data_IF_295424963949
#
_entry.id   IF_295424963949
#
_cell.length_a   1.000
_cell.length_b   1.000
_cell.length_c   1.000
_cell.angle_alpha   90.00
_cell.angle_beta   90.00
_cell.angle_gamma   90.00
#
_symmetry.space_group_name_H-M   'P 1'
#
loop_
_entity.id
_entity.type
_entity.pdbx_description
1 polymer ?
#
# COMPACT_ATOMS: atom_id res chain seq x y z
N UNK A 1 6.74 24.84 13.93
CA UNK A 1 7.48 24.29 13.26
C UNK A 1 6.89 24.87 11.97
N UNK A 2 7.53 24.78 10.64
CA UNK A 2 6.54 25.10 9.40
C UNK A 2 6.71 23.63 9.00
N UNK A 3 5.88 22.80 8.33
CA UNK A 3 5.56 21.80 7.26
C UNK A 3 4.82 22.05 6.41
N UNK A 4 6.47 22.05 5.25
CA UNK A 4 5.97 22.35 4.02
C UNK A 4 5.62 20.82 3.32
N UNK A 5 4.34 20.53 2.56
CA UNK A 5 3.77 19.27 2.55
C UNK A 5 3.41 19.61 0.53
N UNK A 6 4.15 18.99 -0.03
CA UNK A 6 4.11 19.13 -1.84
C UNK A 6 3.22 17.60 -2.48
N UNK A 7 1.91 17.54 -2.79
CA UNK A 7 1.11 16.68 -3.31
C UNK A 7 1.37 16.91 -4.53
N UNK A 8 2.08 16.06 -5.66
CA UNK A 8 2.03 15.97 -7.39
C UNK A 8 1.56 14.99 -7.42
N UNK A 9 0.52 14.82 -8.31
CA UNK A 9 -0.32 13.49 -9.21
C UNK A 9 -0.73 13.85 -10.18
N UNK A 10 0.39 13.12 -11.19
CA UNK A 10 0.06 12.55 -12.89
C UNK A 10 -0.86 11.80 -12.83
N UNK A 11 -1.76 11.79 -13.48
CA UNK A 11 -2.68 10.83 -14.23
C UNK A 11 -2.70 10.65 -15.41
N UNK A 12 -2.34 9.66 -16.33
CA UNK A 12 -2.25 9.77 -17.82
C UNK A 12 -2.87 8.38 -18.50
N UNK A 13 -4.40 8.41 -18.33
CA UNK A 13 -5.03 7.02 -19.46
C UNK A 13 -5.37 6.83 -20.78
N UNK A 14 -4.56 6.05 -21.38
CA UNK A 14 -4.70 5.72 -22.91
C UNK A 14 -5.63 4.66 -22.95
N UNK A 15 -6.23 4.47 -24.04
CA UNK A 15 -7.58 3.89 -24.96
C UNK A 15 -7.35 2.06 -23.93
N UNK A 16 -6.00 1.68 -23.81
CA UNK A 16 -5.84 0.48 -23.29
C UNK A 16 -4.96 0.40 -22.16
N UNK A 17 -4.36 1.25 -21.23
CA UNK A 17 -3.69 1.44 -20.27
C UNK A 17 -4.13 3.14 -19.47
N UNK A 18 -3.73 2.51 -18.50
CA UNK A 18 -4.07 4.19 -17.51
C UNK A 18 -2.56 4.11 -16.49
N UNK A 19 -1.84 5.23 -16.30
CA UNK A 19 -0.86 4.73 -15.26
C UNK A 19 -1.50 6.70 -14.80
N UNK A 20 -1.13 6.27 -13.31
CA UNK A 20 -1.08 7.11 -11.79
C UNK A 20 0.20 7.26 -11.17
N UNK A 21 1.09 8.30 -11.09
CA UNK A 21 1.77 8.60 -10.09
C UNK A 21 1.54 9.83 -9.11
N UNK A 22 1.88 9.63 -8.02
CA UNK A 22 1.73 10.25 -6.86
C UNK A 22 2.78 10.81 -6.48
N UNK A 23 3.22 11.90 -6.24
CA UNK A 23 4.81 11.90 -5.72
C UNK A 23 4.27 12.88 -4.09
N UNK A 24 4.63 12.76 -3.05
CA UNK A 24 4.15 13.46 -1.81
C UNK A 24 4.97 13.46 -1.21
N UNK A 25 5.59 15.19 -0.80
CA UNK A 25 6.73 15.23 0.24
C UNK A 25 6.42 16.71 0.97
N UNK A 26 6.99 15.74 2.27
CA UNK A 26 6.81 16.50 3.75
C UNK A 26 7.80 16.75 4.37
N UNK A 27 8.23 17.89 4.25
CA UNK A 27 9.89 18.94 4.57
C UNK A 27 9.16 19.74 6.13
N UNK A 28 9.68 19.39 7.54
CA UNK A 28 9.80 19.53 8.33
C UNK A 28 10.60 21.04 8.44
N UNK A 29 10.52 22.41 8.08
CA UNK A 29 11.42 23.67 8.43
C UNK A 29 11.38 23.99 9.46
N UNK A 30 12.72 23.94 10.79
CA UNK A 30 12.55 24.73 11.94
C UNK A 30 12.39 26.05 11.83
N UNK A 31 12.11 26.77 12.47
CA UNK A 31 11.71 28.53 12.97
C UNK A 31 12.59 28.59 13.77
N UNK A 32 13.18 28.02 14.64
CA UNK A 32 13.53 27.94 16.16
C UNK A 32 14.85 26.62 16.43
N UNK A 33 15.77 26.89 16.82
CA UNK A 33 16.53 26.08 17.11
C UNK A 33 16.54 24.79 17.68
N UNK A 34 15.44 24.55 18.30
CA UNK A 34 14.72 23.64 19.26
C UNK A 34 14.12 22.54 18.44
N UNK A 35 13.67 22.83 17.26
CA UNK A 35 12.57 21.82 16.44
C UNK A 35 13.28 21.02 15.83
N UNK A 36 12.62 19.99 15.46
CA UNK A 36 13.16 18.28 14.80
C UNK A 36 13.09 19.12 13.01
N UNK A 37 14.06 18.08 12.70
CA UNK A 37 14.12 18.36 11.09
C UNK A 37 13.42 17.33 10.19
N UNK A 38 12.93 17.08 9.26
CA UNK A 38 12.50 15.89 9.13
C UNK A 38 12.53 16.16 7.48
N UNK A 39 12.69 15.31 6.85
CA UNK A 39 12.26 15.44 5.28
C UNK A 39 11.54 13.41 4.79
N UNK A 40 10.33 13.83 4.65
CA UNK A 40 9.48 12.48 4.24
C UNK A 40 8.95 12.46 2.49
N UNK A 41 9.62 11.44 2.38
CA UNK A 41 9.38 11.36 0.71
C UNK A 41 8.44 10.10 0.61
N UNK A 42 7.41 10.28 -0.43
CA UNK A 42 6.56 9.29 -0.65
C UNK A 42 6.07 8.95 -1.89
N UNK A 43 6.17 8.01 -2.50
CA UNK A 43 5.76 8.14 -3.91
C UNK A 43 4.97 6.49 -4.28
N UNK A 44 4.31 7.05 -5.11
CA UNK A 44 2.97 5.95 -5.11
C UNK A 44 3.00 6.02 -7.11
N UNK A 45 3.22 4.98 -7.70
CA UNK A 45 3.07 4.60 -8.83
C UNK A 45 2.15 3.70 -9.37
N UNK A 46 0.95 3.71 -9.92
CA UNK A 46 0.32 2.43 -10.47
C UNK A 46 0.08 2.60 -11.70
N UNK A 47 -0.17 1.50 -12.65
CA UNK A 47 0.03 1.29 -13.65
C UNK A 47 -1.49 -0.29 -14.14
N UNK A 48 -2.17 0.20 -14.82
CA UNK A 48 -3.09 -0.82 -15.68
C UNK A 48 -3.00 -0.91 -16.64
N UNK A 49 -3.12 -2.11 -17.04
CA UNK A 49 -3.30 -2.62 -18.75
C UNK A 49 -4.41 -3.43 -18.46
N UNK A 50 -5.02 -2.87 -19.92
CA UNK A 50 -6.29 -4.21 -20.29
C UNK A 50 -6.03 -4.95 -21.42
N UNK A 51 -5.75 -6.45 -20.97
CA UNK A 51 -5.40 -7.55 -21.45
C UNK A 51 -6.43 -8.08 -22.06
N UNK A 52 -6.93 -7.35 -22.94
CA UNK A 52 -8.51 -7.81 -23.74
C UNK A 52 -9.57 -8.34 -22.69
N UNK A 53 -9.97 -9.11 -21.71
CA UNK A 53 -11.49 -9.22 -21.01
C UNK A 53 -10.76 -9.10 -19.99
N UNK A 54 -9.51 -9.66 -19.54
CA UNK A 54 -8.85 -8.93 -18.28
C UNK A 54 -8.08 -7.93 -17.98
N UNK A 55 -8.12 -7.36 -17.05
CA UNK A 55 -6.95 -6.21 -16.07
C UNK A 55 -6.13 -6.33 -15.24
N UNK A 56 -4.80 -6.01 -15.35
CA UNK A 56 -3.92 -6.14 -14.85
C UNK A 56 -3.77 -5.04 -14.50
N UNK A 57 -3.80 -4.56 -12.47
CA UNK A 57 -3.41 -3.16 -12.25
C UNK A 57 -2.14 -3.53 -11.04
N UNK A 58 -0.87 -2.93 -11.76
CA UNK A 58 0.43 -2.99 -10.69
C UNK A 58 0.13 -1.54 -10.11
N UNK A 59 0.75 -1.66 -8.60
CA UNK A 59 1.20 -0.51 -8.21
C UNK A 59 2.02 -0.61 -7.17
N UNK A 60 3.51 0.44 -7.20
CA UNK A 60 4.63 0.44 -6.60
C UNK A 60 4.70 1.88 -5.40
N UNK A 61 4.18 1.35 -4.63
CA UNK A 61 5.00 2.66 -3.31
C UNK A 61 6.09 2.09 -2.78
N UNK A 62 6.31 3.55 -2.71
CA UNK A 62 7.89 3.50 -2.05
C UNK A 62 7.76 4.53 -1.00
N UNK A 63 8.48 4.59 0.01
CA UNK A 63 8.65 5.91 1.32
C UNK A 63 9.83 6.11 1.66
N UNK A 64 10.48 6.91 2.20
CA UNK A 64 11.88 7.37 2.89
C UNK A 64 11.66 8.62 3.67
N UNK A 65 11.92 8.10 5.43
CA UNK A 65 12.09 9.72 5.79
C UNK A 65 13.60 9.60 6.14
N UNK A 66 13.86 10.86 6.18
CA UNK A 66 15.29 11.55 7.09
C UNK A 66 15.09 12.87 7.58
N UNK A 67 15.98 12.22 8.43
CA UNK A 67 16.40 13.56 9.68
C UNK A 67 15.52 12.83 11.10
N UNK A 68 14.95 13.61 11.71
CA UNK A 68 14.54 12.60 13.14
C UNK A 68 13.03 12.89 13.07
N UNK A 69 12.79 11.35 13.45
CA UNK A 69 11.29 10.91 13.34
C UNK A 69 10.75 10.31 14.53
N UNK A 70 9.25 10.76 14.62
CA UNK A 70 8.86 9.96 15.78
C UNK A 70 8.05 8.24 15.24
N UNK A 71 8.56 7.55 16.60
CA UNK A 71 8.05 6.30 15.66
C UNK A 71 6.78 5.97 15.53
N UNK A 72 5.95 6.94 15.57
CA UNK A 72 4.86 6.82 15.09
C UNK A 72 4.54 7.09 13.79
N UNK A 73 5.51 8.25 12.68
CA UNK A 73 5.73 8.16 11.32
C UNK A 73 6.59 7.68 10.81
N UNK A 74 6.75 6.30 10.73
CA UNK A 74 7.39 5.40 10.81
C UNK A 74 6.39 4.48 9.52
N UNK A 75 6.93 4.16 8.46
CA UNK A 75 6.11 3.20 7.64
C UNK A 75 6.11 2.40 8.41
N UNK A 76 4.59 1.38 8.55
CA UNK A 76 4.50 0.78 8.58
C UNK A 76 3.69 -0.30 7.89
N UNK A 77 4.39 -1.66 7.49
CA UNK A 77 4.37 -2.49 6.28
C UNK A 77 3.27 -3.67 6.43
N UNK A 78 2.13 -3.95 5.77
CA UNK A 78 1.54 -5.49 6.11
C UNK A 78 0.53 -4.09 6.62
N UNK A 79 -1.36 -5.13 5.85
CA UNK A 79 -2.74 -4.47 6.23
C UNK A 79 -2.86 -4.41 4.82
N UNK A 80 -4.18 -4.32 4.76
CA UNK A 80 -5.14 -4.18 3.84
C UNK A 80 -5.09 -3.00 2.60
N UNK A 81 -4.05 -2.02 2.96
CA UNK A 81 -3.31 -1.05 1.76
C UNK A 81 -1.90 -1.61 1.86
N UNK A 82 -0.96 -2.08 2.03
CA UNK A 82 -0.05 -2.52 1.78
C UNK A 82 0.12 -4.01 1.76
N UNK A 83 -0.23 -4.97 2.21
CA UNK A 83 0.60 -6.28 2.22
C UNK A 83 -0.84 -7.20 2.72
N UNK A 84 -1.72 -7.53 2.00
CA UNK A 84 -2.72 -8.71 2.28
C UNK A 84 -2.65 -9.87 2.90
N UNK A 85 -3.52 -10.00 3.90
CA UNK A 85 -2.97 -11.29 4.64
C UNK A 85 -1.98 -11.19 5.77
N UNK A 86 -1.41 -9.67 6.13
CA UNK A 86 -0.86 -9.28 7.57
C UNK A 86 -1.39 -8.94 7.94
N UNK A 87 -1.90 -8.39 9.27
CA UNK A 87 -2.26 -7.43 10.08
C UNK A 87 -1.37 -6.17 9.59
N UNK A 88 -1.96 -4.67 10.38
CA UNK A 88 -1.24 -3.43 9.93
C UNK A 88 0.11 -3.71 10.66
N UNK A 89 1.29 -3.11 10.25
CA UNK A 89 2.54 -3.12 10.32
C UNK A 89 2.93 -4.23 10.90
N UNK A 90 2.72 -5.80 10.40
CA UNK A 90 2.58 -6.72 11.04
C UNK A 90 4.60 -7.34 10.41
N UNK A 91 4.60 -6.53 9.46
CA UNK A 91 5.55 -7.36 8.53
C UNK A 91 7.12 -5.98 8.45
N UNK A 92 6.56 -5.01 8.85
CA UNK A 92 8.14 -4.08 8.96
C UNK A 92 7.61 -2.76 9.34
N UNK A 93 8.24 -1.75 9.81
CA UNK A 93 8.48 -0.67 10.53
C UNK A 93 9.30 0.05 10.17
N UNK A 94 9.33 0.73 9.30
CA UNK A 94 10.85 0.94 9.43
C UNK A 94 10.57 2.72 8.75
N UNK A 95 12.11 3.36 8.83
CA UNK A 95 12.44 4.75 8.01
C UNK A 95 11.42 4.85 6.68
N UNK A 96 12.36 3.85 5.37
CA UNK A 96 11.94 3.26 4.56
C UNK A 96 11.37 2.21 4.26
N UNK A 97 10.36 2.01 3.26
CA UNK A 97 9.33 0.98 2.58
C UNK A 97 9.14 0.98 1.12
N UNK A 98 9.15 0.24 0.64
CA UNK A 98 8.77 -0.36 -0.87
C UNK A 98 7.68 -1.77 -0.67
N UNK A 99 7.20 -1.17 -1.33
CA UNK A 99 5.16 -2.45 -1.36
C UNK A 99 5.04 -2.39 -2.98
N UNK A 100 5.02 -3.49 -3.17
CA UNK A 100 4.67 -3.62 -4.46
C UNK A 100 3.25 -4.51 -5.11
N UNK A 101 2.53 -3.93 -5.29
CA UNK A 101 1.14 -5.00 -5.35
C UNK A 101 0.80 -5.21 -6.76
N UNK A 102 0.59 -6.02 -7.50
CA UNK A 102 -0.15 -6.75 -8.27
C UNK A 102 -1.68 -7.28 -8.53
N UNK A 103 -2.58 -6.70 -8.93
CA UNK A 103 -4.06 -7.68 -8.91
C UNK A 103 -4.72 -7.95 -10.52
N UNK A 104 -4.68 -8.98 -10.83
CA UNK A 104 -5.40 -9.54 -12.13
C UNK A 104 -6.50 -9.33 -11.81
N UNK A 105 -7.39 -8.70 -12.30
CA UNK A 105 -8.57 -8.81 -12.79
C UNK A 105 -9.38 -9.49 -13.71
N UNK A 106 -10.50 -10.24 -13.48
CA UNK A 106 -11.17 -11.01 -15.18
C UNK A 106 -12.34 -11.26 -14.60
N UNK A 107 -13.22 -10.69 -15.66
CA UNK A 107 -15.07 -10.37 -15.54
C UNK A 107 -15.37 -12.15 -15.85
N UNK A 108 -15.84 -12.96 -15.28
CA UNK A 108 -16.59 -13.95 -15.41
C UNK A 108 -18.31 -14.15 -15.58
N UNK A 109 -18.80 -12.87 -15.35
CA UNK A 109 -20.18 -13.07 -15.80
C UNK A 109 -20.19 -11.18 -15.66
N UNK A 110 -21.70 -11.12 -16.20
CA UNK A 110 -21.89 -9.71 -16.31
C UNK A 110 -21.92 -8.89 -14.80
N UNK A 111 -22.38 -10.35 -13.67
CA UNK A 111 -22.49 -9.39 -12.32
C UNK A 111 -21.71 -9.73 -11.70
N UNK A 112 -20.37 -10.99 -11.77
CA UNK A 112 -19.02 -11.75 -10.79
C UNK A 112 -17.91 -11.01 -11.51
N UNK A 113 -16.96 -10.55 -10.91
CA UNK A 113 -15.26 -10.74 -11.49
C UNK A 113 -14.75 -11.16 -10.21
N UNK A 114 -13.54 -12.10 -11.01
CA UNK A 114 -12.78 -12.32 -10.43
C UNK A 114 -11.43 -11.76 -10.21
N UNK A 115 -10.80 -11.33 -9.12
CA UNK A 115 -9.19 -10.84 -9.24
C UNK A 115 -8.60 -11.96 -7.70
N UNK A 116 -7.62 -12.03 -8.59
CA UNK A 116 -5.95 -12.72 -8.16
C UNK A 116 -5.41 -11.55 -7.58
N UNK A 117 -4.71 -11.60 -6.58
CA UNK A 117 -3.50 -9.90 -6.36
C UNK A 117 -2.14 -11.22 -5.65
N UNK A 118 -1.71 -10.46 -5.62
CA UNK A 118 0.46 -10.88 -5.16
C UNK A 118 0.65 -9.51 -5.17
N UNK A 119 1.16 -9.28 -3.26
CA UNK A 119 1.37 -8.21 -2.69
C UNK A 119 2.88 -8.55 -2.02
N UNK A 120 3.94 -7.92 -2.26
CA UNK A 120 5.29 -8.26 -1.75
C UNK A 120 5.51 -6.41 -1.04
N UNK A 121 6.34 -6.78 -0.10
CA UNK A 121 7.24 -5.41 0.01
C UNK A 121 8.15 -5.79 1.42
N UNK A 122 8.98 -4.75 1.70
CA UNK A 122 10.16 -4.72 2.62
C UNK A 122 10.37 -3.46 3.46
N UNK A 123 10.73 -3.21 4.44
CA UNK A 123 11.47 -2.17 5.17
C UNK A 123 12.60 -1.66 4.91
N UNK A 124 13.56 -2.02 3.97
CA UNK A 124 14.79 -2.18 3.24
C UNK A 124 15.84 -2.11 4.43
N UNK A 125 15.36 -2.93 5.56
CA UNK A 125 16.42 -2.99 6.64
C UNK A 125 16.29 -1.59 7.61
N UNK A 126 15.53 -0.80 7.25
CA UNK A 126 15.56 0.58 8.14
C UNK A 126 14.74 0.41 9.48
N UNK A 127 14.25 -0.29 9.97
CA UNK A 127 13.39 -0.66 11.07
C UNK A 127 14.20 -0.45 12.14
N UNK A 128 16.04 -0.81 12.48
CA UNK A 128 16.48 -0.63 13.24
C UNK A 128 16.82 1.42 13.40
N UNK A 129 16.69 1.78 12.53
CA UNK A 129 16.86 3.36 12.66
C UNK A 129 15.49 3.99 13.21
N UNK A 130 14.45 3.55 13.18
CA UNK A 130 13.51 3.68 13.95
C UNK A 130 13.41 4.11 15.53
N UNK A 131 13.28 5.20 15.91
CA UNK A 131 13.55 5.25 17.68
C UNK A 131 13.12 4.33 18.54
N UNK A 132 13.55 3.67 19.37
CA UNK A 132 12.71 2.62 20.14
C UNK A 132 12.68 1.33 19.09
N UNK A 133 13.15 0.95 17.98
CA UNK A 133 13.27 -0.02 17.36
C UNK A 133 12.22 -1.05 17.12
N UNK A 134 10.40 -0.82 17.24
CA UNK A 134 9.75 -1.10 16.87
C UNK A 134 9.82 -2.49 16.49
N UNK A 135 10.35 -2.71 15.40
CA UNK A 135 10.91 -3.63 14.59
C UNK A 135 11.04 -5.09 14.69
N UNK A 136 12.34 -4.78 15.87
CA UNK A 136 13.40 -5.91 16.53
C UNK A 136 12.26 -6.09 17.70
N UNK A 137 11.59 -5.21 18.50
CA UNK A 137 10.89 -5.37 19.99
C UNK A 137 9.79 -6.88 19.02
N UNK A 138 9.24 -5.70 18.15
CA UNK A 138 7.65 -7.14 17.80
C UNK A 138 8.20 -8.54 16.59
N UNK A 139 9.41 -8.60 16.91
CA UNK A 139 9.76 -9.62 16.00
C UNK A 139 9.68 -9.99 14.68
N UNK A 140 9.62 -8.39 13.90
CA UNK A 140 8.71 -8.20 12.35
C UNK A 140 9.60 -8.71 11.13
N UNK A 141 9.67 -9.79 10.67
CA UNK A 141 10.33 -10.27 9.45
C UNK A 141 11.00 -9.25 8.68
N UNK A 142 10.59 -7.80 8.70
CA UNK A 142 11.30 -7.07 7.88
C UNK A 142 11.04 -6.89 6.55
N UNK A 143 10.80 -8.51 5.81
CA UNK A 143 9.73 -8.22 4.26
C UNK A 143 8.99 -9.31 4.84
N UNK A 144 7.72 -9.49 3.61
CA UNK A 144 6.55 -10.12 3.45
C UNK A 144 6.25 -10.21 2.10
N UNK A 145 5.12 -11.34 1.97
CA UNK A 145 4.62 -11.47 0.72
C UNK A 145 3.60 -12.02 1.16
N UNK A 146 2.30 -11.63 -0.10
CA UNK A 146 0.83 -11.82 0.19
C UNK A 146 0.28 -12.23 -0.86
N UNK A 147 -0.42 -13.41 -1.05
CA UNK A 147 -0.80 -13.84 -2.23
C UNK A 147 -2.81 -14.10 -2.17
N UNK A 148 -3.08 -14.33 -2.93
CA UNK A 148 -4.72 -14.18 -2.54
C UNK A 148 -5.69 -13.90 -3.95
N UNK A 149 -6.62 -14.55 -3.62
CA UNK A 149 -7.80 -14.41 -4.80
C UNK A 149 -9.36 -13.29 -3.92
N UNK A 150 -9.89 -13.14 -4.77
CA UNK A 150 -10.91 -12.13 -4.44
C UNK A 150 -12.12 -12.11 -5.53
N UNK A 151 -13.32 -12.27 -4.79
CA UNK A 151 -14.82 -12.67 -5.66
C UNK A 151 -15.62 -11.00 -5.51
N UNK A 152 -15.37 -10.28 -6.46
CA UNK A 152 -16.38 -8.86 -6.56
C UNK A 152 -17.76 -9.18 -7.34
N UNK A 153 -18.73 -8.86 -6.62
CA UNK A 153 -20.16 -9.01 -6.76
C UNK A 153 -20.77 -7.80 -7.17
N UNK A 154 -20.62 -7.29 -8.18
CA UNK A 154 -21.89 -6.11 -8.72
C UNK A 154 -22.85 -6.11 -8.61
N UNK A 155 -24.15 -5.93 -7.22
CA UNK A 155 -25.49 -5.76 -7.69
C UNK A 155 -25.79 -4.14 -7.76
N UNK A 156 -26.75 -4.21 -8.50
CA UNK A 156 -27.85 -3.04 -8.85
C UNK A 156 -27.69 -2.29 -7.34
N UNK A 157 -27.87 -2.79 -6.66
CA UNK A 157 -28.05 -2.00 -5.34
C UNK A 157 -26.40 -1.51 -4.59
N UNK A 158 -25.84 -2.89 -4.07
CA UNK A 158 -24.35 -3.00 -3.73
C UNK A 158 -23.38 -3.52 -4.20
N UNK A 159 -22.36 -2.93 -4.20
CA UNK A 159 -21.06 -3.97 -4.94
C UNK A 159 -20.20 -4.85 -3.15
N UNK A 160 -20.15 -5.95 -3.22
CA UNK A 160 -19.71 -6.70 -2.36
C UNK A 160 -18.71 -7.62 -2.90
N UNK A 161 -17.24 -7.42 -1.73
CA UNK A 161 -16.19 -7.77 -2.31
C UNK A 161 -15.81 -8.66 -1.21
N UNK A 162 -15.34 -9.53 -1.90
CA UNK A 162 -14.92 -10.90 -0.38
C UNK A 162 -13.39 -11.31 -1.12
N UNK A 163 -12.47 -10.46 -0.30
CA UNK A 163 -11.10 -11.24 -0.82
C UNK A 163 -10.32 -12.27 0.55
N UNK A 164 -9.60 -13.39 0.04
CA UNK A 164 -9.13 -14.29 0.54
C UNK A 164 -7.74 -14.26 0.14
N UNK A 165 -6.44 -13.76 1.46
CA UNK A 165 -5.36 -13.62 1.04
C UNK A 165 -4.40 -14.52 1.91
N UNK A 166 -3.77 -15.04 1.77
CA UNK A 166 -3.00 -16.02 2.94
C UNK A 166 -1.14 -15.17 2.33
N UNK A 167 -0.64 -15.27 3.81
CA UNK A 167 0.74 -14.66 3.93
C UNK A 167 1.55 -16.23 3.95
N UNK A 168 3.30 -15.23 3.83
CA UNK A 168 4.10 -16.57 3.65
C UNK A 168 4.34 -17.17 4.60
N UNK A 169 3.48 -17.27 5.89
CA UNK A 169 3.64 -17.99 7.21
C UNK A 169 2.09 -18.55 7.34
N UNK A 170 1.53 -19.18 6.20
CA UNK A 170 0.11 -19.81 6.12
C UNK A 170 -0.86 -19.42 6.89
N UNK A 171 -0.75 -18.15 7.48
CA UNK A 171 -2.14 -17.50 8.14
C UNK A 171 -2.99 -17.29 7.01
N UNK A 172 -4.02 -17.37 6.64
CA UNK A 172 -4.77 -17.17 5.90
C UNK A 172 -6.28 -15.73 6.55
N UNK A 173 -6.25 -14.86 6.04
CA UNK A 173 -7.36 -13.59 6.20
C UNK A 173 -8.13 -13.69 5.70
N UNK A 174 -9.50 -13.32 5.43
CA UNK A 174 -10.30 -13.33 4.80
C UNK A 174 -11.05 -11.91 4.76
N UNK A 175 -10.99 -10.56 3.74
CA UNK A 175 -11.45 -9.37 4.20
C UNK A 175 -13.13 -9.33 3.37
N UNK A 176 -13.98 -8.41 4.03
CA UNK A 176 -15.45 -8.62 3.85
C UNK A 176 -15.43 -6.92 3.71
N UNK A 177 -15.84 -6.32 2.26
CA UNK A 177 -16.38 -5.16 1.83
C UNK A 177 -17.43 -4.95 1.50
N UNK A 178 -17.92 -4.42 1.59
CA UNK A 178 -19.64 -3.80 1.46
C UNK A 178 -19.63 -2.19 1.30
N UNK A 179 -20.12 -1.79 -0.09
CA UNK A 179 -19.83 -0.49 -0.66
C UNK A 179 -21.45 -0.50 -1.31
N UNK A 180 -21.74 0.66 -0.86
CA UNK A 180 -23.30 1.14 -1.45
C UNK A 180 -22.74 1.56 -2.47
N UNK A 181 -23.58 1.30 -3.63
CA UNK A 181 -23.65 2.59 -4.83
C UNK A 181 -24.75 3.14 -4.65
N UNK A 182 -24.85 4.12 -4.19
CA UNK A 182 -26.17 5.55 -3.84
C UNK A 182 -25.43 6.06 -5.35
N UNK A 183 -27.11 5.95 -6.19
CA UNK A 183 -27.01 6.40 -6.74
C UNK A 183 -27.41 7.65 -7.09
#
# INVERSE_FOLDING_TARGET
>A
MVVLKQESRFAKADDCSFSKLGLQIEQGIPVLSKWLIFNRFKFVASKGLKLGPAFLLTSLTGGSIVGDMAPYQAFAIGGLGSIRGYGEGAVGSGRSCLVVNSELTFPLNKVLEGATFMDCGTDLGSGNYVPGNPALRQGKPGSGVGFGYGLRLKSRLAHFQIDCAINALQQRTVYFGISNVVT
#
